data_IF_584805132418
#
_entry.id   IF_584805132418
#
_cell.length_a   1.000
_cell.length_b   1.000
_cell.length_c   1.000
_cell.angle_alpha   90.00
_cell.angle_beta   90.00
_cell.angle_gamma   90.00
#
_symmetry.space_group_name_H-M   'P 1'
#
loop_
_entity.id
_entity.type
_entity.pdbx_description
1 polymer ?
#
# COMPACT_ATOMS: atom_id res chain seq x y z
N UNK A 1 -9.29 25.50 27.83
CA UNK A 1 -8.84 27.21 28.41
C UNK A 1 -9.10 28.14 27.12
N UNK A 2 -8.19 27.37 25.77
CA UNK A 2 -7.65 28.54 25.05
C UNK A 2 -9.14 28.51 24.00
N UNK A 3 -9.88 27.92 23.77
CA UNK A 3 -11.07 27.14 22.65
C UNK A 3 -12.39 28.30 23.12
N UNK A 4 -12.37 28.99 24.24
CA UNK A 4 -13.42 29.50 24.60
C UNK A 4 -13.21 31.09 24.44
N UNK A 5 -11.66 31.34 24.83
CA UNK A 5 -11.07 32.96 24.89
C UNK A 5 -10.96 33.13 22.54
N UNK A 6 -11.23 32.04 22.07
CA UNK A 6 -11.13 32.23 20.35
C UNK A 6 -12.87 32.53 20.20
N UNK A 7 -14.17 32.18 20.62
CA UNK A 7 -15.12 32.16 20.46
C UNK A 7 -15.77 33.47 20.55
N UNK A 8 -15.53 34.12 21.60
CA UNK A 8 -16.02 35.74 21.85
C UNK A 8 -15.42 36.34 20.60
N UNK A 9 -14.07 36.25 20.18
CA UNK A 9 -13.46 36.94 19.37
C UNK A 9 -14.06 36.66 17.89
N UNK A 10 -14.49 35.55 17.56
CA UNK A 10 -15.02 35.25 16.87
C UNK A 10 -16.33 35.29 15.87
N UNK A 11 -17.25 35.82 17.03
CA UNK A 11 -18.41 35.91 16.69
C UNK A 11 -18.52 37.28 16.49
N UNK A 12 -18.07 38.38 17.25
CA UNK A 12 -17.62 39.67 17.06
C UNK A 12 -16.23 40.10 16.48
N UNK A 13 -15.32 39.73 15.42
CA UNK A 13 -13.99 39.93 15.08
C UNK A 13 -13.93 41.34 14.59
N UNK A 14 -12.95 42.08 15.23
CA UNK A 14 -12.37 43.03 14.41
C UNK A 14 -12.40 43.29 13.36
N UNK A 15 -12.92 44.60 12.44
CA UNK A 15 -13.08 44.44 10.81
C UNK A 15 -11.51 44.18 10.01
N UNK A 16 -10.43 44.57 10.57
CA UNK A 16 -8.70 44.11 10.00
C UNK A 16 -8.62 42.66 10.46
N UNK A 17 -9.18 42.15 11.35
CA UNK A 17 -8.66 40.59 11.85
C UNK A 17 -9.69 39.90 10.76
N UNK A 18 -8.88 38.57 10.48
CA UNK A 18 -9.50 37.35 9.33
C UNK A 18 -8.48 36.35 10.11
N UNK A 19 -9.34 35.30 10.19
CA UNK A 19 -9.31 34.07 11.48
C UNK A 19 -9.02 33.15 9.75
N UNK A 20 -7.86 32.27 9.85
CA UNK A 20 -7.96 30.97 8.64
C UNK A 20 -7.71 29.88 10.08
N UNK A 21 -8.62 28.84 9.91
CA UNK A 21 -8.40 27.91 10.36
C UNK A 21 -7.99 26.59 9.88
N UNK A 22 -7.12 25.87 10.18
CA UNK A 22 -6.56 24.14 9.28
C UNK A 22 -6.82 23.41 10.05
N UNK A 23 -7.32 22.77 9.32
CA UNK A 23 -7.17 21.23 10.13
C UNK A 23 -7.64 19.94 9.12
N UNK A 24 -6.32 18.17 9.75
CA UNK A 24 -7.11 17.66 8.56
C UNK A 24 -8.67 16.46 9.29
N UNK A 25 -9.04 17.46 10.81
CA UNK A 25 -9.41 16.28 11.81
C UNK A 25 -10.96 17.43 11.80
N UNK A 26 -11.67 17.63 11.00
CA UNK A 26 -12.78 18.50 10.46
C UNK A 26 -13.90 18.13 11.72
N UNK A 27 -14.06 16.87 12.01
CA UNK A 27 -14.99 16.42 12.41
C UNK A 27 -14.57 16.75 14.69
N UNK A 28 -13.26 16.51 14.92
CA UNK A 28 -12.99 17.23 15.99
C UNK A 28 -12.93 18.86 16.75
N UNK A 29 -13.59 19.21 15.29
CA UNK A 29 -13.92 21.20 15.37
C UNK A 29 -15.25 20.71 15.79
N UNK A 30 -15.10 22.14 16.85
CA UNK A 30 -16.92 22.33 17.47
C UNK A 30 -17.37 22.54 16.54
N UNK A 31 -19.07 22.26 16.32
CA UNK A 31 -19.90 22.52 15.90
C UNK A 31 -20.09 24.16 15.97
N UNK A 32 -20.01 24.78 16.85
CA UNK A 32 -19.95 26.16 17.09
C UNK A 32 -18.81 26.86 16.63
N UNK A 33 -18.06 26.31 16.21
CA UNK A 33 -17.12 27.29 15.37
C UNK A 33 -17.29 26.65 13.70
N UNK A 34 -17.47 25.24 13.36
CA UNK A 34 -18.19 25.12 12.36
C UNK A 34 -18.92 26.02 11.82
N UNK A 35 -19.99 26.51 12.23
CA UNK A 35 -21.22 27.49 11.85
C UNK A 35 -21.06 28.93 12.17
N UNK A 36 -19.89 29.10 12.23
CA UNK A 36 -19.18 30.53 12.37
C UNK A 36 -17.94 30.78 11.21
N UNK A 37 -17.60 29.66 10.58
CA UNK A 37 -16.54 29.73 9.42
C UNK A 37 -17.55 29.38 7.77
N UNK A 38 -16.49 30.05 7.23
CA UNK A 38 -16.45 29.44 5.63
C UNK A 38 -16.16 28.03 5.33
N UNK A 39 -16.20 27.00 5.39
CA UNK A 39 -15.73 25.90 4.71
C UNK A 39 -15.41 25.55 3.23
N UNK A 40 -13.81 24.86 3.55
CA UNK A 40 -13.12 24.89 1.84
C UNK A 40 -12.51 23.70 2.62
N UNK A 41 -12.93 22.56 1.63
CA UNK A 41 -12.60 21.13 2.06
C UNK A 41 -11.37 21.18 0.56
N UNK A 42 -10.10 20.63 0.61
CA UNK A 42 -9.39 20.76 0.18
C UNK A 42 -9.27 18.77 -0.29
N UNK A 43 -9.13 18.68 -1.42
CA UNK A 43 -9.30 17.14 -2.14
C UNK A 43 -7.46 16.91 -2.15
N UNK A 44 -7.55 15.79 -2.31
CA UNK A 44 -6.22 15.33 -2.63
C UNK A 44 -5.95 15.21 -4.12
N UNK A 45 -4.73 16.06 -4.67
CA UNK A 45 -3.99 16.37 -5.61
C UNK A 45 -4.12 15.40 -6.68
N UNK A 46 -4.57 15.04 -7.35
CA UNK A 46 -4.13 13.60 -8.84
C UNK A 46 -2.85 14.01 -8.96
N UNK A 47 -2.22 12.54 -9.51
CA UNK A 47 -0.72 12.56 -9.52
C UNK A 47 0.01 13.58 -11.02
N UNK A 48 -1.22 13.21 -11.71
CA UNK A 48 -0.89 14.34 -13.07
C UNK A 48 -0.85 15.52 -12.61
N UNK A 49 -1.80 16.30 -11.69
CA UNK A 49 -1.72 17.42 -11.47
C UNK A 49 -0.51 18.18 -10.68
N UNK A 50 -0.30 17.11 -9.96
CA UNK A 50 1.14 17.36 -9.37
C UNK A 50 2.43 17.02 -10.52
N UNK A 51 2.66 16.34 -11.07
CA UNK A 51 3.45 16.00 -12.37
C UNK A 51 4.01 17.44 -13.12
N UNK A 52 2.29 18.17 -13.58
CA UNK A 52 2.53 19.02 -14.24
C UNK A 52 3.27 20.39 -13.59
N UNK A 53 2.59 20.65 -11.90
CA UNK A 53 3.24 21.63 -11.31
C UNK A 53 4.42 21.37 -11.22
N UNK A 54 5.79 19.82 -11.22
CA UNK A 54 6.69 20.02 -10.76
C UNK A 54 7.40 20.39 -11.50
N UNK A 55 6.78 19.61 -12.84
CA UNK A 55 7.61 20.33 -14.67
C UNK A 55 7.55 21.85 -14.46
N UNK A 56 6.46 22.42 -14.23
CA UNK A 56 6.58 24.31 -14.02
C UNK A 56 7.43 24.79 -13.19
N UNK A 57 7.84 24.32 -12.15
CA UNK A 57 8.97 24.72 -11.48
C UNK A 57 9.88 24.37 -11.85
N UNK A 58 10.11 22.90 -12.64
CA UNK A 58 11.70 22.48 -12.44
C UNK A 58 12.33 23.57 -14.35
N UNK A 59 10.85 23.77 -15.12
CA UNK A 59 11.28 24.35 -15.69
C UNK A 59 11.99 26.28 -15.76
N UNK A 60 10.78 26.54 -14.65
CA UNK A 60 11.43 28.09 -14.15
C UNK A 60 12.56 27.85 -13.56
N UNK A 61 13.27 27.14 -12.57
CA UNK A 61 14.88 26.93 -12.22
C UNK A 61 15.74 26.72 -13.02
N UNK A 62 15.36 26.26 -13.88
CA UNK A 62 15.96 25.65 -15.51
C UNK A 62 16.57 24.39 -15.45
N UNK A 63 16.05 23.32 -14.63
CA UNK A 63 16.78 22.27 -14.39
C UNK A 63 15.92 21.03 -15.26
N UNK A 64 16.27 20.26 -15.43
CA UNK A 64 16.24 19.73 -16.91
C UNK A 64 15.96 18.17 -16.11
N UNK A 65 14.90 17.56 -16.32
CA UNK A 65 14.53 16.43 -16.22
C UNK A 65 13.46 15.13 -16.72
N UNK A 66 13.68 14.13 -16.52
CA UNK A 66 13.01 13.02 -17.30
C UNK A 66 11.40 12.91 -17.20
N UNK A 67 10.71 13.12 -17.98
CA UNK A 67 9.18 13.41 -17.65
C UNK A 67 8.41 11.58 -16.93
N UNK A 68 9.45 10.80 -16.90
CA UNK A 68 9.02 9.68 -15.97
C UNK A 68 9.33 9.86 -14.65
N UNK A 69 10.46 10.30 -14.46
CA UNK A 69 10.86 10.29 -12.89
C UNK A 69 9.94 11.44 -12.03
N UNK A 70 9.43 12.63 -12.86
CA UNK A 70 8.63 13.74 -12.54
C UNK A 70 7.15 12.75 -11.94
N UNK A 71 6.67 12.07 -13.05
CA UNK A 71 5.57 11.63 -12.43
C UNK A 71 5.68 10.54 -11.88
N UNK A 72 7.11 9.79 -11.64
CA UNK A 72 7.23 8.85 -10.35
C UNK A 72 6.95 9.57 -8.95
N UNK A 73 8.00 10.32 -8.96
CA UNK A 73 7.71 11.70 -7.89
C UNK A 73 6.64 12.35 -7.43
N UNK A 74 5.75 12.55 -8.47
CA UNK A 74 4.50 12.90 -8.09
C UNK A 74 3.16 12.02 -7.79
N UNK A 75 3.63 10.50 -8.24
CA UNK A 75 2.86 9.71 -7.26
C UNK A 75 3.45 9.04 -5.91
N UNK A 76 4.82 9.30 -5.55
CA UNK A 76 5.20 9.11 -4.46
C UNK A 76 4.64 10.17 -3.50
N UNK A 77 4.33 11.25 -3.57
CA UNK A 77 3.64 12.22 -3.49
C UNK A 77 2.42 11.90 -3.06
N UNK A 78 1.79 11.29 -3.22
CA UNK A 78 0.27 10.79 -3.02
C UNK A 78 -0.84 11.41 -2.57
N UNK A 79 -0.64 13.19 -3.64
CA UNK A 79 -1.78 13.94 -3.26
C UNK A 79 -1.63 14.96 -2.84
N UNK A 80 -0.05 15.00 -1.83
CA UNK A 80 0.34 16.12 -1.08
C UNK A 80 1.99 16.83 -2.04
N UNK A 81 1.30 17.79 -2.46
CA UNK A 81 1.64 19.11 -3.15
C UNK A 81 3.66 19.64 -2.58
N UNK A 82 2.94 19.33 -1.30
CA UNK A 82 4.40 19.92 -0.53
C UNK A 82 5.39 18.88 -0.38
N UNK A 83 5.08 17.52 -0.35
CA UNK A 83 5.88 16.05 -0.11
C UNK A 83 6.34 15.91 -1.84
N UNK A 84 5.62 15.98 -2.83
CA UNK A 84 6.27 16.16 -4.01
C UNK A 84 7.73 16.96 -4.21
N UNK A 85 7.08 18.66 -4.19
CA UNK A 85 8.46 19.45 -3.88
C UNK A 85 9.37 18.82 -2.64
N UNK A 86 9.16 18.43 -1.98
CA UNK A 86 10.27 18.05 -0.66
C UNK A 86 10.92 16.75 -1.09
N UNK A 87 10.74 15.98 -2.35
CA UNK A 87 11.17 15.01 -2.99
C UNK A 87 11.93 15.41 -3.77
N UNK A 88 11.84 16.47 -4.99
CA UNK A 88 12.33 16.38 -6.24
C UNK A 88 13.29 17.73 -5.24
N UNK A 89 13.19 18.68 -4.57
CA UNK A 89 14.56 19.04 -3.89
C UNK A 89 15.44 18.03 -3.68
N UNK A 90 15.37 17.38 -3.00
CA UNK A 90 16.22 16.30 -2.46
C UNK A 90 17.04 15.48 -3.55
N UNK A 91 16.56 15.56 -4.81
CA UNK A 91 16.95 15.21 -5.80
C UNK A 91 17.51 15.67 -6.89
N UNK A 92 16.95 16.91 -6.70
CA UNK A 92 17.95 18.58 -7.21
C UNK A 92 19.33 18.36 -6.59
N UNK A 93 19.22 18.82 -5.06
CA UNK A 93 20.49 18.62 -4.40
C UNK A 93 21.63 17.17 -4.53
N UNK A 94 20.60 16.07 -4.50
CA UNK A 94 22.10 15.11 -5.48
C UNK A 94 22.37 14.56 -6.55
N UNK A 95 21.70 15.42 -7.56
CA UNK A 95 22.27 15.31 -8.78
C UNK A 95 23.74 15.83 -9.06
N UNK A 96 24.15 15.27 -9.56
CA UNK A 96 25.95 15.42 -10.22
C UNK A 96 25.41 16.77 -11.13
N UNK A 97 25.15 16.45 -11.79
CA UNK A 97 25.27 17.32 -13.67
C UNK A 97 23.81 18.27 -13.48
N UNK A 98 23.03 18.36 -12.50
CA UNK A 98 22.14 19.59 -12.46
C UNK A 98 20.70 18.48 -12.86
N UNK A 99 20.63 17.28 -12.85
CA UNK A 99 19.05 16.74 -14.07
C UNK A 99 19.13 15.95 -13.27
N UNK A 100 17.76 15.60 -13.16
CA UNK A 100 16.63 14.99 -12.42
C UNK A 100 16.18 13.87 -13.19
N UNK A 101 16.79 12.17 -13.19
CA UNK A 101 16.50 11.29 -13.99
C UNK A 101 15.92 10.12 -13.36
N UNK A 102 15.49 9.30 -14.26
CA UNK A 102 14.72 8.17 -13.37
C UNK A 102 16.39 7.03 -12.29
N UNK A 103 17.23 7.00 -13.29
CA UNK A 103 17.84 6.36 -12.81
C UNK A 103 18.97 7.28 -11.50
N UNK A 104 19.06 8.23 -11.36
CA UNK A 104 18.70 9.33 -10.03
C UNK A 104 17.88 8.90 -8.98
N UNK A 105 16.51 8.73 -8.98
CA UNK A 105 15.64 8.98 -8.17
C UNK A 105 15.60 8.00 -8.16
N UNK A 106 16.05 6.11 -8.22
CA UNK A 106 16.44 4.86 -7.76
C UNK A 106 17.54 5.02 -6.91
N UNK A 107 18.54 5.86 -7.09
CA UNK A 107 19.89 5.86 -6.34
C UNK A 107 19.85 6.43 -5.69
N UNK A 108 18.82 7.55 -5.29
CA UNK A 108 18.85 8.61 -4.11
C UNK A 108 17.53 8.61 -3.00
N UNK A 109 16.15 7.38 -4.15
CA UNK A 109 15.55 7.07 -2.87
C UNK A 109 15.25 5.88 -2.57
N UNK A 110 16.09 5.03 -2.99
CA UNK A 110 16.25 3.21 -2.86
C UNK A 110 15.29 2.62 -3.34
N UNK A 111 14.63 3.38 -4.44
CA UNK A 111 13.33 3.04 -5.31
C UNK A 111 13.71 1.84 -6.31
N UNK A 112 13.41 0.37 -5.90
CA UNK A 112 13.81 -0.71 -6.47
C UNK A 112 13.01 -0.67 -7.87
N UNK A 113 13.70 -1.15 -9.33
CA UNK A 113 12.93 -0.74 -10.49
C UNK A 113 11.29 -2.01 -10.16
N UNK A 114 10.65 -1.44 -10.62
CA UNK A 114 9.04 -1.74 -10.73
C UNK A 114 9.33 -3.26 -10.71
N UNK A 115 9.49 -3.97 -11.50
CA UNK A 115 10.15 -5.39 -11.86
C UNK A 115 10.34 -6.02 -10.84
N UNK A 116 10.96 -5.59 -9.81
CA UNK A 116 11.91 -6.19 -8.57
C UNK A 116 10.58 -6.31 -7.66
N UNK A 117 9.56 -5.42 -7.86
CA UNK A 117 8.11 -5.89 -6.82
C UNK A 117 7.25 -6.52 -7.40
N UNK A 118 7.08 -6.24 -8.71
CA UNK A 118 6.32 -7.10 -9.60
C UNK A 118 6.62 -8.33 -9.32
N UNK A 119 7.71 -9.07 -9.03
CA UNK A 119 8.06 -10.63 -9.54
C UNK A 119 8.27 -10.60 -7.48
N UNK A 120 8.62 -9.86 -6.47
CA UNK A 120 7.79 -10.39 -5.28
C UNK A 120 6.55 -10.90 -4.94
N UNK A 121 5.46 -10.02 -5.84
CA UNK A 121 4.02 -10.48 -5.45
C UNK A 121 3.79 -11.01 -6.29
N UNK A 122 3.88 -11.71 -7.54
CA UNK A 122 4.24 -12.67 -8.03
C UNK A 122 4.38 -14.22 -7.43
N UNK A 123 5.33 -13.66 -7.07
CA UNK A 123 6.20 -15.03 -5.97
C UNK A 123 4.91 -15.23 -4.94
N UNK A 124 4.75 -13.97 -4.33
CA UNK A 124 3.29 -14.06 -3.32
C UNK A 124 2.14 -14.55 -3.56
N UNK A 125 1.74 -14.32 -4.91
CA UNK A 125 0.49 -15.20 -5.76
C UNK A 125 0.36 -16.56 -6.23
N UNK A 126 1.73 -16.78 -6.41
CA UNK A 126 1.98 -18.01 -6.42
C UNK A 126 2.32 -18.80 -5.55
N UNK A 127 2.24 -18.37 -4.20
CA UNK A 127 1.92 -19.30 -3.11
C UNK A 127 3.14 -19.42 -2.71
N UNK A 128 4.62 -19.16 -3.34
CA UNK A 128 5.75 -20.12 -3.12
C UNK A 128 6.69 -19.00 -1.96
N UNK A 129 6.10 -19.46 -1.01
CA UNK A 129 6.96 -18.55 0.50
C UNK A 129 8.58 -18.46 0.42
N UNK A 130 9.48 -19.37 -0.09
CA UNK A 130 10.95 -19.66 -0.13
C UNK A 130 11.34 -18.43 -1.05
N UNK A 131 10.35 -18.37 -2.50
CA UNK A 131 10.89 -17.49 -3.29
C UNK A 131 10.26 -16.29 -2.80
N UNK A 132 9.19 -15.81 -1.96
CA UNK A 132 8.68 -14.36 -1.72
C UNK A 132 9.77 -14.03 -1.19
N UNK A 133 10.37 -15.02 0.46
CA UNK A 133 11.63 -14.33 0.99
C UNK A 133 12.68 -14.33 0.80
N UNK A 134 13.15 -14.82 -0.62
CA UNK A 134 14.44 -14.83 -1.30
C UNK A 134 14.56 -13.55 -2.07
N UNK A 135 13.33 -13.03 -2.84
CA UNK A 135 13.05 -11.84 -3.42
C UNK A 135 12.42 -10.58 -2.64
N UNK A 136 12.02 -10.72 -1.37
CA UNK A 136 11.92 -9.84 -0.02
C UNK A 136 13.12 -9.74 0.72
N UNK A 137 14.35 -10.15 0.57
CA UNK A 137 15.78 -10.25 1.15
C UNK A 137 16.12 -9.73 0.14
N UNK A 138 15.87 -9.69 -1.31
CA UNK A 138 16.57 -9.14 -2.34
C UNK A 138 16.53 -7.66 -2.45
N UNK A 139 15.30 -7.57 -2.01
CA UNK A 139 14.84 -5.90 -2.04
C UNK A 139 15.30 -4.99 -1.01
N UNK A 140 15.61 -5.48 0.01
CA UNK A 140 16.11 -4.91 1.34
C UNK A 140 17.44 -5.11 0.73
N UNK A 141 18.54 -6.14 0.30
CA UNK A 141 19.90 -5.80 0.24
C UNK A 141 19.81 -4.62 -0.73
N UNK A 142 19.37 -4.33 -1.89
CA UNK A 142 19.08 -3.23 -2.81
C UNK A 142 18.83 -1.76 -2.61
N UNK A 143 18.80 -2.16 -0.73
CA UNK A 143 18.87 -0.28 0.40
C UNK A 143 17.71 -0.55 -0.09
N UNK A 144 16.45 -0.77 -0.69
CA UNK A 144 15.17 -0.30 0.20
C UNK A 144 14.86 -0.56 1.40
N UNK A 145 13.84 0.69 2.33
CA UNK A 145 13.72 0.29 3.29
C UNK A 145 12.15 -0.66 3.46
N UNK A 146 12.40 -1.34 5.17
CA UNK A 146 11.25 -2.31 5.45
C UNK A 146 9.45 -1.58 5.22
N UNK A 147 9.69 -0.25 5.54
CA UNK A 147 8.58 0.68 5.49
C UNK A 147 8.44 0.97 3.77
N UNK A 148 9.15 1.51 3.09
CA UNK A 148 9.01 1.51 1.65
C UNK A 148 8.83 0.55 0.59
N UNK A 149 9.51 -0.96 1.59
CA UNK A 149 8.71 -2.29 0.88
C UNK A 149 7.49 -2.46 1.39
N UNK A 150 7.20 -2.78 2.38
CA UNK A 150 5.48 -2.29 2.34
C UNK A 150 4.53 -1.56 2.03
N UNK A 151 5.08 -0.43 1.50
CA UNK A 151 4.14 0.86 0.79
C UNK A 151 3.92 0.00 -0.68
N UNK A 152 5.19 -0.39 -1.02
CA UNK A 152 5.81 -0.26 -2.57
C UNK A 152 4.88 -1.92 -2.69
N UNK A 153 4.87 -2.74 -1.96
CA UNK A 153 4.11 -3.98 -1.73
C UNK A 153 2.51 -3.68 -2.13
N UNK A 154 2.08 -2.93 -1.10
CA UNK A 154 0.81 -2.63 -0.75
C UNK A 154 -0.06 -1.81 -2.04
N UNK A 155 1.05 -1.13 -2.69
CA UNK A 155 0.47 -0.23 -4.37
C UNK A 155 0.28 -1.01 -5.52
N UNK A 156 1.34 -1.97 -5.25
CA UNK A 156 1.39 -3.08 -6.29
C UNK A 156 -0.24 -3.69 -6.50
N UNK A 157 -0.19 -4.20 -4.86
CA UNK A 157 -1.52 -5.39 -4.75
C UNK A 157 -2.81 -4.27 -5.03
N UNK A 158 -3.01 -2.64 -4.96
CA UNK A 158 -3.80 -1.98 -5.57
C UNK A 158 -3.99 -1.56 -7.05
N UNK A 159 -2.66 -1.83 -7.84
CA UNK A 159 -2.87 -2.14 -8.78
C UNK A 159 -2.98 -3.55 -9.40
N UNK A 160 -3.13 -4.52 -9.15
CA UNK A 160 -3.64 -5.76 -9.44
C UNK A 160 -4.91 -5.95 -9.37
N UNK A 161 -5.46 -5.66 -7.88
CA UNK A 161 -6.49 -5.39 -7.66
C UNK A 161 -7.57 -4.23 -8.32
N UNK A 162 -7.20 -3.21 -8.89
CA UNK A 162 -7.77 -2.70 -9.64
C UNK A 162 -8.19 -3.45 -11.44
N UNK A 163 -6.83 -3.99 -11.28
CA UNK A 163 -6.78 -4.82 -12.78
C UNK A 163 -7.73 -5.88 -12.80
N UNK A 164 -7.89 -6.61 -11.90
CA UNK A 164 -8.70 -7.86 -11.38
C UNK A 164 -10.24 -7.49 -11.08
N UNK A 165 -10.68 -6.00 -10.84
CA UNK A 165 -12.29 -5.79 -10.81
C UNK A 165 -12.27 -5.14 -11.50
N UNK A 166 -11.99 -4.30 -12.39
CA UNK A 166 -12.08 -3.12 -13.03
C UNK A 166 -11.78 -3.00 -15.04
N UNK A 167 -10.86 -4.12 -15.17
CA UNK A 167 -10.07 -4.49 -15.87
C UNK A 167 -9.04 -3.74 -16.34
N UNK A 168 -7.89 -4.09 -17.26
CA UNK A 168 -6.62 -3.59 -17.50
C UNK A 168 -6.89 -2.66 -18.54
N UNK A 169 -7.86 -2.07 -18.85
CA UNK A 169 -8.49 -0.95 -19.85
C UNK A 169 -8.88 0.00 -18.72
N UNK A 170 -9.63 0.32 -17.11
CA UNK A 170 -9.86 0.82 -16.30
C UNK A 170 -9.37 2.38 -16.92
N UNK A 171 -9.61 3.24 -16.50
CA UNK A 171 -8.78 4.64 -16.01
C UNK A 171 -8.44 4.87 -14.89
N UNK A 172 -9.19 4.12 -14.07
CA UNK A 172 -8.42 4.06 -12.80
C UNK A 172 -6.99 3.41 -12.33
N UNK A 173 -6.07 2.31 -13.41
CA UNK A 173 -5.40 2.17 -13.96
C UNK A 173 -4.36 3.19 -14.39
N UNK A 174 -3.74 3.71 -12.80
CA UNK A 174 -3.28 4.87 -13.80
C UNK A 174 -1.51 4.69 -13.79
N UNK A 175 -1.35 3.72 -14.93
CA UNK A 175 -0.17 3.05 -14.94
C UNK A 175 0.03 2.98 -16.77
N UNK A 176 1.38 2.50 -17.05
CA UNK A 176 1.97 2.69 -18.32
C UNK A 176 0.72 1.14 -18.44
N UNK A 177 1.19 1.08 -20.35
CA UNK A 177 0.67 0.17 -21.37
C UNK A 177 1.16 -1.29 -20.84
N UNK A 178 2.72 -1.11 -20.51
CA UNK A 178 3.24 -2.73 -20.39
C UNK A 178 3.04 -2.99 -18.89
N UNK A 179 2.96 -2.03 -17.92
CA UNK A 179 2.38 -2.18 -16.40
C UNK A 179 1.06 -2.79 -16.60
N UNK A 180 -0.20 -1.83 -17.16
CA UNK A 180 -1.41 -3.16 -17.38
C UNK A 180 -1.33 -4.21 -17.84
N UNK A 181 -0.63 -4.95 -18.56
CA UNK A 181 -0.46 -6.01 -19.03
C UNK A 181 0.39 -6.72 -18.00
N UNK A 182 0.96 -6.36 -17.48
CA UNK A 182 1.35 -7.39 -16.60
C UNK A 182 0.62 -7.25 -14.86
N UNK A 183 -0.17 -6.10 -14.33
CA UNK A 183 -1.03 -6.49 -13.82
C UNK A 183 -2.03 -7.16 -13.93
N UNK A 184 -2.60 -7.48 -15.09
CA UNK A 184 -3.91 -8.31 -15.56
C UNK A 184 -3.51 -9.41 -15.46
N UNK A 185 -2.28 -10.09 -15.98
CA UNK A 185 -1.43 -11.34 -15.54
C UNK A 185 -1.48 -11.54 -14.10
N UNK A 186 -1.11 -10.78 -13.54
CA UNK A 186 -0.95 -10.78 -12.19
C UNK A 186 -2.31 -11.29 -11.59
N UNK A 187 -2.82 -10.13 -11.46
CA UNK A 187 -4.81 -10.36 -11.22
C UNK A 187 -4.76 -11.90 -11.13
N UNK A 188 -4.49 -12.98 -11.85
CA UNK A 188 -5.02 -14.17 -12.27
C UNK A 188 -4.80 -14.76 -11.00
N UNK A 189 -3.67 -14.69 -10.79
CA UNK A 189 -2.91 -15.66 -9.33
C UNK A 189 -3.89 -15.50 -8.04
N UNK A 190 -4.89 -14.51 -8.30
CA UNK A 190 -5.50 -13.69 -6.77
C UNK A 190 -6.83 -13.20 -6.59
N UNK A 191 -7.45 -13.53 -6.22
CA UNK A 191 -8.69 -13.17 -5.57
C UNK A 191 -8.97 -11.50 -5.01
N UNK A 192 -10.10 -10.77 -5.50
CA UNK A 192 -10.34 -9.57 -4.97
C UNK A 192 -9.89 -9.02 -3.48
N UNK A 193 -10.84 -10.03 -3.36
CA UNK A 193 -11.04 -10.03 -1.64
C UNK A 193 -9.85 -10.03 -1.40
N UNK A 194 -8.97 -11.32 -1.54
CA UNK A 194 -7.48 -11.83 -0.89
C UNK A 194 -6.68 -10.34 -1.05
N UNK A 195 -6.45 -10.10 -2.23
CA UNK A 195 -5.57 -8.41 -2.46
C UNK A 195 -5.91 -7.46 -2.09
N UNK A 196 -7.41 -7.30 -1.70
CA UNK A 196 -7.63 -6.08 -0.36
C UNK A 196 -7.32 -6.38 1.05
N UNK A 197 -7.07 -7.86 1.30
CA UNK A 197 -6.75 -8.07 2.78
C UNK A 197 -5.56 -8.09 2.78
N UNK A 198 -4.40 -8.19 1.41
CA UNK A 198 -2.93 -7.93 1.81
C UNK A 198 -2.79 -6.47 1.77
N UNK A 199 -3.30 -5.92 0.98
CA UNK A 199 -3.01 -4.13 1.62
C UNK A 199 -3.10 -4.04 2.84
N UNK A 200 -4.00 -4.47 3.68
CA UNK A 200 -4.65 -4.21 4.85
C UNK A 200 -3.56 -4.93 5.92
N UNK A 201 -3.05 -6.05 5.49
CA UNK A 201 -1.69 -6.50 5.87
C UNK A 201 -0.58 -5.67 5.51
N UNK A 202 -0.19 -5.74 5.20
CA UNK A 202 1.11 -4.21 5.08
C UNK A 202 1.25 -2.95 5.52
N UNK A 203 -0.34 -2.55 5.71
CA UNK A 203 -0.38 -1.40 6.47
C UNK A 203 -0.96 -1.83 8.07
N UNK A 204 -1.01 -2.74 8.89
CA UNK A 204 -1.22 -3.11 9.98
C UNK A 204 0.46 -2.98 10.31
N UNK A 205 1.50 -4.28 9.17
CA UNK A 205 2.73 -4.28 9.35
C UNK A 205 3.56 -3.29 9.49
N UNK A 206 3.45 -2.17 8.58
CA UNK A 206 3.94 -1.17 8.83
C UNK A 206 4.25 -0.20 10.00
N UNK A 207 2.78 0.14 10.23
CA UNK A 207 2.52 0.71 12.07
C UNK A 207 3.37 0.14 12.45
N UNK A 208 2.83 -1.22 13.24
CA UNK A 208 3.54 -2.30 13.84
C UNK A 208 5.04 -1.90 14.11
N UNK A 209 5.77 -2.05 12.87
CA UNK A 209 7.39 -2.40 12.62
C UNK A 209 7.75 -0.56 12.50
N UNK A 210 7.33 0.31 12.83
CA UNK A 210 7.29 1.98 12.79
C UNK A 210 7.90 1.56 14.86
N UNK A 211 7.17 0.87 15.33
CA UNK A 211 7.14 0.67 16.81
C UNK A 211 8.02 -0.27 17.27
N UNK A 212 8.25 -1.72 16.40
CA UNK A 212 9.07 -2.77 17.11
C UNK A 212 10.11 -2.78 17.13
N UNK A 213 10.70 -3.09 18.06
CA UNK A 213 12.22 -3.38 18.19
C UNK A 213 12.86 -4.67 17.47
N UNK A 214 11.76 -5.44 16.44
CA UNK A 214 12.43 -6.44 15.38
C UNK A 214 11.49 -6.16 14.26
N UNK A 215 11.57 -4.66 13.48
CA UNK A 215 10.90 -4.82 12.35
C UNK A 215 11.14 -5.66 11.22
N UNK A 216 12.87 -6.28 10.92
CA UNK A 216 12.68 -7.13 10.28
C UNK A 216 11.76 -8.40 10.55
N UNK A 217 12.16 -9.40 11.74
CA UNK A 217 10.90 -10.15 11.94
C UNK A 217 9.66 -10.57 11.67
N UNK A 218 8.86 -8.90 11.64
CA UNK A 218 7.49 -8.64 11.67
C UNK A 218 7.55 -8.39 9.98
N UNK A 219 8.23 -8.22 9.02
CA UNK A 219 8.60 -7.95 7.48
C UNK A 219 8.67 -9.46 6.82
N UNK A 220 9.71 -10.07 7.26
CA UNK A 220 9.80 -11.67 6.95
C UNK A 220 7.99 -12.70 7.19
N UNK A 221 7.96 -12.28 8.69
CA UNK A 221 6.62 -13.27 8.73
C UNK A 221 5.37 -12.30 8.07
N UNK A 222 5.39 -11.37 7.53
CA UNK A 222 3.91 -10.50 6.83
C UNK A 222 4.33 -11.42 5.00
N UNK A 223 5.79 -11.57 4.58
CA UNK A 223 5.49 -12.22 3.82
C UNK A 223 5.21 -13.36 3.50
N UNK A 224 5.81 -14.46 4.92
CA UNK A 224 5.59 -15.37 4.41
C UNK A 224 3.74 -15.83 4.75
N UNK A 225 3.24 -15.21 5.45
CA UNK A 225 1.88 -14.92 6.07
C UNK A 225 1.10 -14.68 4.27
N UNK A 226 1.40 -13.43 3.78
CA UNK A 226 0.77 -13.37 2.33
C UNK A 226 1.11 -14.42 1.43
N UNK A 227 2.38 -14.99 1.24
CA UNK A 227 2.33 -16.02 0.07
C UNK A 227 1.72 -16.98 0.42
N UNK A 228 1.22 -17.68 1.68
CA UNK A 228 0.62 -18.62 2.49
C UNK A 228 -1.26 -19.14 2.22
N UNK A 229 -1.36 -16.98 2.68
CA UNK A 229 -3.01 -16.62 2.13
C UNK A 229 -3.22 -16.82 0.62
N UNK A 230 -2.21 -16.08 -0.15
CA UNK A 230 -2.74 -16.23 -1.62
C UNK A 230 -3.40 -17.72 -2.11
N UNK A 231 -2.72 -18.78 -1.35
CA UNK A 231 -3.58 -20.25 -1.65
C UNK A 231 -5.13 -20.73 -1.45
N UNK A 232 -5.58 -19.29 -0.75
CA UNK A 232 -7.14 -19.76 -0.38
C UNK A 232 -7.63 -19.08 -2.10
N UNK A 233 -7.34 -19.92 -2.79
CA UNK A 233 -8.73 -20.13 -4.17
C UNK A 233 -9.44 -20.87 -3.32
N UNK A 234 -10.73 -20.87 -4.20
CA UNK A 234 -12.23 -20.93 -3.37
C UNK A 234 -12.00 -22.40 -2.99
N UNK A 235 -12.61 -23.36 -1.73
CA UNK A 235 -12.98 -24.33 -1.25
C UNK A 235 -14.20 -24.81 -2.29
N UNK A 236 -14.15 -24.67 -3.57
CA UNK A 236 -15.63 -24.80 -4.19
C UNK A 236 -14.83 -26.58 -5.02
N UNK A 237 -13.89 -26.91 -4.67
CA UNK A 237 -13.66 -28.16 -5.33
C UNK A 237 -13.03 -29.27 -4.11
N UNK A 238 -13.32 -28.98 -2.89
CA UNK A 238 -13.70 -29.87 -1.75
C UNK A 238 -14.51 -30.38 -1.53
N UNK A 239 -15.91 -30.05 -1.93
CA UNK A 239 -17.22 -30.91 -1.97
C UNK A 239 -17.67 -31.89 -3.25
N UNK A 240 -16.45 -32.34 -3.82
CA UNK A 240 -16.77 -33.03 -5.09
C UNK A 240 -15.80 -34.38 -4.33
N UNK A 241 -15.23 -34.70 -3.23
CA UNK A 241 -14.64 -36.31 -3.03
C UNK A 241 -14.65 -37.26 -1.60
N UNK A 242 -16.11 -36.47 -1.24
CA UNK A 242 -16.08 -38.02 -0.46
C UNK A 242 -17.53 -38.87 -0.59
N UNK A 243 -17.85 -39.79 -1.44
CA UNK A 243 -18.22 -40.85 -1.28
C UNK A 243 -17.54 -42.06 -1.59
N UNK A 244 -16.81 -42.29 -1.20
CA UNK A 244 -16.01 -43.79 -0.85
C UNK A 244 -15.29 -43.85 0.60
N UNK A 245 -15.93 -43.59 1.34
CA UNK A 245 -15.43 -44.12 3.00
C UNK A 245 -15.81 -45.88 2.74
N UNK A 246 -15.02 -46.68 2.54
CA UNK A 246 -15.19 -48.12 3.14
C UNK A 246 -15.40 -47.94 4.33
N UNK A 247 -16.24 -48.56 4.77
CA UNK A 247 -16.30 -49.23 6.04
C UNK A 247 -14.95 -50.23 6.45
N UNK A 248 -14.21 -49.55 6.95
CA UNK A 248 -13.37 -50.93 7.89
C UNK A 248 -14.62 -51.35 8.98
N UNK A 249 -14.31 -52.57 9.20
CA UNK A 249 -15.49 -53.10 10.34
C UNK A 249 -14.35 -52.19 11.71
N UNK A 250 -15.36 -52.25 12.69
CA UNK A 250 -14.88 -52.28 14.15
C UNK A 250 -14.44 -52.84 14.73
N UNK A 251 -13.63 -53.29 15.62
CA UNK A 251 -12.99 -54.45 16.56
C UNK A 251 -14.23 -54.53 17.60
N UNK A 252 -14.57 -55.81 17.74
CA UNK A 252 -15.57 -56.18 19.00
C UNK A 252 -14.48 -56.62 20.12
N UNK A 253 -15.00 -55.69 21.05
CA UNK A 253 -14.46 -55.75 22.64
C UNK A 253 -15.07 -57.26 22.93
N UNK A 254 -14.09 -57.94 23.64
CA UNK A 254 -14.58 -59.39 24.01
C UNK A 254 -15.45 -59.18 25.40
N UNK A 255 -16.24 -59.44 25.31
CA UNK A 255 -17.91 -60.08 26.36
C UNK A 255 -16.98 -60.87 27.44
N UNK A 256 -17.14 -60.25 28.55
CA UNK A 256 -16.52 -60.88 29.65
C UNK A 256 -17.85 -62.47 30.07
N UNK A 257 -17.15 -63.82 30.49
CA UNK A 257 -18.33 -64.54 30.45
C UNK A 257 -19.17 -64.32 31.74
N UNK A 258 -20.55 -64.55 32.46
CA UNK A 258 -20.96 -64.30 33.85
C UNK A 258 -20.60 -65.83 34.17
N UNK A 259 -19.30 -65.58 35.25
CA UNK A 259 -18.59 -66.56 36.44
C UNK A 259 -20.15 -67.43 36.91
N UNK A 260 -20.53 -68.67 36.81
CA UNK A 260 -21.17 -69.96 37.68
C UNK A 260 -21.25 -69.83 39.00
N UNK A 261 -22.43 -69.75 39.30
CA UNK A 261 -22.60 -69.86 40.97
C UNK A 261 -22.17 -71.17 41.45
N UNK A 262 -21.06 -70.92 42.93
CA UNK A 262 -21.33 -72.27 43.59
C UNK A 262 -20.93 -71.72 44.69
#
# INVERSE_FOLDING_TARGET
>A
PAFNALLKTMEEPPPHVKFILCTTEAHKVPATIQSRCQRFDFRNISAAKIAGHLQDVLRKESIAADDAAVMQVARLANGSMRDGLSLLDRLVAASTDGRVTTALLADVLGMPDDSVVAGLVAAIGAGDARVSLERAAALLEGGTSIDQALELMAERFRIVMLAAVCGADSELLEVADEARAEAARDAKAFEPATLAHLIAVCDAVLRSAKQSGAPRTLFDAAVVRMALAARFAPVAEVGAGTSARAQAPVPELPVKKPLRPM
#
